data_IF_331603710443
#
_entry.id   IF_331603710443
#
_cell.length_a   1.000
_cell.length_b   1.000
_cell.length_c   1.000
_cell.angle_alpha   90.00
_cell.angle_beta   90.00
_cell.angle_gamma   90.00
#
_symmetry.space_group_name_H-M   'P 1'
#
loop_
_entity.id
_entity.type
_entity.pdbx_description
1 polymer ?
#
# COMPACT_ATOMS: atom_id res chain seq x y z
N UNK A 1 -57.54 -23.93 -19.98
CA UNK A 1 -55.94 -23.47 -20.07
C UNK A 1 -55.66 -22.33 -19.68
N UNK A 2 -55.29 -22.10 -18.43
CA UNK A 2 -54.99 -20.77 -17.88
C UNK A 2 -53.49 -20.82 -18.54
N UNK A 3 -53.11 -19.26 -19.53
CA UNK A 3 -52.14 -18.79 -19.59
C UNK A 3 -51.32 -18.45 -18.17
N UNK A 4 -50.42 -18.67 -17.90
CA UNK A 4 -49.54 -18.31 -16.61
C UNK A 4 -48.05 -17.22 -17.06
N UNK A 5 -48.91 -15.92 -16.61
CA UNK A 5 -47.91 -14.85 -16.75
C UNK A 5 -46.90 -15.31 -15.50
N UNK A 6 -45.57 -15.23 -16.65
CA UNK A 6 -44.34 -15.53 -15.68
C UNK A 6 -43.58 -13.81 -16.20
N UNK A 7 -43.52 -14.01 -14.97
CA UNK A 7 -43.03 -12.58 -14.75
C UNK A 7 -41.02 -12.52 -15.59
N UNK A 8 -40.14 -11.60 -16.15
CA UNK A 8 -39.29 -11.64 -16.57
C UNK A 8 -37.72 -11.55 -15.15
N UNK A 9 -37.00 -12.38 -15.53
CA UNK A 9 -36.32 -12.27 -14.55
C UNK A 9 -35.13 -11.36 -14.73
N UNK A 10 -34.57 -10.57 -12.90
CA UNK A 10 -33.97 -9.67 -13.59
C UNK A 10 -32.62 -9.71 -12.69
N UNK A 11 -31.75 -9.15 -12.66
CA UNK A 11 -30.01 -9.44 -12.47
C UNK A 11 -29.61 -8.33 -11.52
N UNK A 12 -28.96 -8.47 -10.98
CA UNK A 12 -28.43 -6.86 -10.04
C UNK A 12 -26.58 -6.94 -9.64
N UNK A 13 -26.33 -6.07 -10.63
CA UNK A 13 -24.82 -5.61 -10.48
C UNK A 13 -24.34 -5.12 -9.38
N UNK A 14 -23.77 -6.01 -8.21
CA UNK A 14 -23.08 -5.31 -7.09
C UNK A 14 -22.22 -4.18 -7.30
N UNK A 15 -21.22 -4.05 -8.45
CA UNK A 15 -20.24 -3.11 -8.45
C UNK A 15 -20.91 -1.68 -8.88
N UNK A 16 -21.88 -1.71 -10.03
CA UNK A 16 -22.83 -0.99 -10.25
C UNK A 16 -24.25 -0.34 -9.82
N UNK A 17 -24.38 -1.03 -8.82
CA UNK A 17 -25.50 -1.07 -8.00
C UNK A 17 -26.85 -0.87 -9.22
N UNK A 18 -27.34 -1.32 -9.99
CA UNK A 18 -28.44 -1.20 -10.84
C UNK A 18 -28.72 -2.81 -11.31
N UNK A 19 -30.24 -2.62 -11.40
CA UNK A 19 -31.13 -4.20 -11.82
C UNK A 19 -30.70 -3.41 -13.27
N UNK A 20 -30.92 -5.12 -14.04
CA UNK A 20 -31.31 -5.16 -15.30
C UNK A 20 -31.96 -6.70 -15.56
N UNK A 21 -32.54 -6.90 -16.68
CA UNK A 21 -33.10 -7.68 -17.51
C UNK A 21 -31.92 -8.58 -17.61
N UNK A 22 -32.52 -10.22 -17.21
CA UNK A 22 -31.66 -11.34 -17.32
C UNK A 22 -31.81 -12.04 -19.00
N UNK A 23 -31.21 -11.38 -19.62
CA UNK A 23 -31.01 -11.75 -20.95
C UNK A 23 -29.73 -11.58 -21.45
N UNK A 24 -28.67 -12.48 -22.35
CA UNK A 24 -27.74 -12.47 -22.42
C UNK A 24 -27.26 -11.24 -22.72
N UNK A 25 -27.90 -10.59 -23.87
CA UNK A 25 -27.61 -9.80 -24.62
C UNK A 25 -27.65 -8.48 -23.42
N UNK A 26 -28.20 -8.09 -22.68
CA UNK A 26 -28.09 -7.26 -21.96
C UNK A 26 -27.38 -7.13 -20.53
N UNK A 27 -26.59 -8.50 -20.43
CA UNK A 27 -25.74 -8.81 -19.40
C UNK A 27 -24.45 -8.33 -19.99
N UNK A 28 -24.25 -8.69 -21.41
CA UNK A 28 -22.94 -8.76 -21.87
C UNK A 28 -22.43 -7.09 -22.18
N UNK A 29 -23.84 -6.37 -22.54
CA UNK A 29 -23.72 -4.82 -22.58
C UNK A 29 -23.36 -4.06 -21.17
N UNK A 30 -24.21 -4.86 -20.22
CA UNK A 30 -23.53 -4.18 -18.90
C UNK A 30 -22.29 -4.27 -18.54
N UNK A 31 -21.79 -5.61 -18.43
CA UNK A 31 -20.51 -5.78 -18.36
C UNK A 31 -19.37 -5.54 -18.97
N UNK A 32 -19.70 -5.28 -20.55
CA UNK A 32 -18.42 -4.78 -21.29
C UNK A 32 -18.62 -2.81 -21.61
N UNK A 33 -19.82 -2.66 -20.46
CA UNK A 33 -19.90 -0.78 -20.58
C UNK A 33 -18.57 -0.32 -19.77
N UNK A 34 -18.64 0.82 -20.36
CA UNK A 34 -17.05 1.45 -19.45
C UNK A 34 -17.33 1.77 -18.17
N UNK A 35 -18.54 1.97 -17.65
CA UNK A 35 -18.78 2.51 -16.31
C UNK A 35 -18.84 1.34 -15.54
N UNK A 36 -19.18 0.11 -15.82
CA UNK A 36 -18.68 -1.14 -15.41
C UNK A 36 -17.42 -1.69 -15.01
N UNK A 37 -16.43 -1.77 -16.30
CA UNK A 37 -15.26 -1.54 -16.09
C UNK A 37 -14.61 -1.00 -15.42
N UNK A 38 -15.10 0.76 -15.48
CA UNK A 38 -14.02 1.30 -14.45
C UNK A 38 -14.34 1.05 -12.83
N UNK A 39 -15.68 0.82 -12.71
CA UNK A 39 -16.10 0.77 -11.22
C UNK A 39 -15.06 -0.57 -10.92
N UNK A 40 -14.62 -1.76 -11.86
CA UNK A 40 -14.47 -2.93 -11.83
C UNK A 40 -12.66 -3.36 -11.31
N UNK A 41 -12.55 -2.08 -12.18
CA UNK A 41 -11.00 -0.89 -11.80
C UNK A 41 -10.84 -0.21 -10.87
N UNK A 42 -11.58 0.28 -10.14
CA UNK A 42 -11.78 1.23 -9.11
C UNK A 42 -11.47 0.05 -7.68
N UNK A 43 -12.43 -0.65 -7.74
CA UNK A 43 -12.73 -1.91 -6.84
C UNK A 43 -11.30 -2.62 -6.44
N UNK A 44 -10.76 -3.04 -7.05
CA UNK A 44 -9.75 -3.90 -7.55
C UNK A 44 -8.39 -2.93 -6.83
N UNK A 45 -8.30 -1.86 -7.15
CA UNK A 45 -7.48 -0.53 -6.76
C UNK A 45 -7.11 -0.70 -5.45
N UNK A 46 -9.02 -0.55 -5.23
CA UNK A 46 -9.19 -0.23 -3.55
C UNK A 46 -8.78 -1.36 -2.65
N UNK A 47 -8.85 -2.65 -3.08
CA UNK A 47 -8.46 -3.71 -2.20
C UNK A 47 -7.48 -3.79 -2.44
N UNK A 48 -6.53 -3.68 -3.30
CA UNK A 48 -4.92 -3.47 -3.28
C UNK A 48 -4.43 -2.68 -1.96
N UNK A 49 -4.97 -1.43 -2.25
CA UNK A 49 -4.52 -0.40 -0.69
C UNK A 49 -5.17 -1.07 0.13
N UNK A 50 -6.30 -1.35 0.33
CA UNK A 50 -6.68 -2.00 1.69
C UNK A 50 -5.94 -3.73 2.18
N UNK A 51 -5.60 -4.50 1.11
CA UNK A 51 -4.44 -5.10 1.82
C UNK A 51 -3.28 -4.73 2.57
N UNK A 52 -2.34 -3.96 1.15
CA UNK A 52 -1.26 -2.89 2.14
C UNK A 52 -1.17 -2.47 3.22
N UNK A 53 -2.51 -1.61 3.62
CA UNK A 53 -2.91 -1.29 4.86
C UNK A 53 -3.40 -2.19 5.94
N UNK A 54 -3.62 -3.36 5.64
CA UNK A 54 -3.86 -4.31 6.67
C UNK A 54 -2.76 -5.11 6.71
N UNK A 55 -1.89 -5.63 5.56
CA UNK A 55 -0.82 -6.15 6.12
C UNK A 55 0.83 -5.63 6.97
N UNK A 56 0.62 -4.07 6.90
CA UNK A 56 1.09 -3.03 7.46
C UNK A 56 0.52 -3.33 9.06
N UNK A 57 -0.69 -3.02 9.87
CA UNK A 57 -1.34 -2.92 10.50
C UNK A 57 -1.58 -4.13 11.54
N UNK A 58 -1.51 -5.28 10.78
CA UNK A 58 -1.26 -6.37 11.40
C UNK A 58 0.48 -6.74 11.71
N UNK A 59 1.04 -6.36 11.11
CA UNK A 59 2.94 -6.19 11.42
C UNK A 59 2.80 -5.08 12.33
N UNK A 60 2.53 -4.22 12.56
CA UNK A 60 2.28 -3.49 13.85
C UNK A 60 1.84 -3.89 14.75
N UNK A 61 0.81 -4.39 14.79
CA UNK A 61 0.11 -5.36 15.79
C UNK A 61 1.18 -6.34 16.41
N UNK A 62 1.47 -7.38 15.69
CA UNK A 62 2.68 -7.99 15.63
C UNK A 62 3.93 -7.86 16.90
N UNK A 63 4.07 -6.63 16.46
CA UNK A 63 5.76 -6.58 16.82
C UNK A 63 4.94 -5.54 18.14
N UNK A 64 3.69 -4.79 18.74
CA UNK A 64 3.64 -4.96 19.89
C UNK A 64 2.80 -6.08 20.51
N UNK A 65 2.42 -7.35 20.23
CA UNK A 65 2.02 -8.35 20.63
C UNK A 65 3.51 -9.11 21.09
N UNK A 66 4.69 -9.20 20.13
CA UNK A 66 5.73 -9.68 20.21
C UNK A 66 6.36 -8.45 21.63
N UNK A 67 6.52 -7.74 22.04
CA UNK A 67 6.95 -6.98 22.76
C UNK A 67 6.35 -6.76 24.34
N UNK A 68 5.29 -6.77 24.51
CA UNK A 68 4.67 -7.40 25.82
C UNK A 68 4.47 -8.69 26.34
N UNK A 69 4.34 -10.05 25.11
CA UNK A 69 4.74 -11.16 25.29
C UNK A 69 6.10 -11.27 26.22
N UNK A 70 7.03 -10.64 24.99
CA UNK A 70 8.71 -10.68 25.92
C UNK A 70 8.71 -9.91 27.48
N UNK A 71 7.93 -9.02 27.48
CA UNK A 71 7.70 -7.99 28.79
C UNK A 71 6.89 -8.72 30.03
N UNK A 72 6.14 -9.68 29.42
CA UNK A 72 5.18 -10.17 30.86
C UNK A 72 5.95 -11.95 31.13
N UNK A 73 7.00 -12.41 30.06
CA UNK A 73 8.04 -13.81 29.95
C UNK A 73 9.00 -13.45 31.38
N UNK A 74 9.77 -11.75 31.27
CA UNK A 74 10.73 -11.31 32.13
C UNK A 74 10.04 -11.26 33.40
N UNK A 75 9.14 -10.47 33.80
CA UNK A 75 8.31 -10.25 34.57
C UNK A 75 7.91 -11.40 35.59
N UNK A 76 7.69 -12.70 34.75
CA UNK A 76 7.43 -14.05 35.04
C UNK A 76 8.71 -14.57 35.69
N UNK A 77 9.41 -14.22 35.06
CA UNK A 77 10.75 -15.16 35.60
C UNK A 77 11.56 -14.46 36.62
N UNK A 78 11.30 -13.12 37.04
CA UNK A 78 11.60 -12.12 38.31
C UNK A 78 10.63 -12.25 39.32
N UNK A 79 10.02 -13.11 39.20
CA UNK A 79 8.39 -13.04 40.17
C UNK A 79 8.59 -14.93 40.33
N UNK A 80 9.51 -15.70 39.97
CA UNK A 80 9.10 -16.97 40.08
C UNK A 80 10.91 -16.91 41.06
N UNK A 81 11.48 -16.20 41.18
CA UNK A 81 12.96 -16.51 41.29
C UNK A 81 13.13 -15.43 42.86
N UNK A 82 11.96 -14.81 43.14
CA UNK A 82 11.81 -13.43 44.45
C UNK A 82 10.73 -14.55 45.20
N UNK A 83 11.39 -14.78 46.60
CA UNK A 83 11.17 -15.20 47.59
C UNK A 83 9.35 -14.31 48.05
N UNK A 84 8.52 -14.68 49.26
CA UNK A 84 7.37 -13.39 49.14
C UNK A 84 7.48 -12.78 49.78
N UNK A 85 6.96 -10.68 48.90
CA UNK A 85 6.81 -9.49 48.92
C UNK A 85 7.25 -9.12 50.92
N UNK A 86 8.26 -8.54 50.98
CA UNK A 86 8.20 -7.84 52.02
C UNK A 86 8.92 -6.66 52.24
N UNK A 87 8.69 -5.68 52.22
CA UNK A 87 9.46 -4.02 52.52
C UNK A 87 8.70 -3.33 51.77
N UNK A 88 7.68 -2.31 51.95
CA UNK A 88 6.95 -1.48 52.19
C UNK A 88 8.18 -0.54 51.59
N UNK A 89 7.70 1.13 50.80
CA UNK A 89 8.73 2.00 50.91
C UNK A 89 8.24 2.75 49.67
N UNK A 90 7.92 4.08 49.61
CA UNK A 90 7.23 4.34 48.18
C UNK A 90 8.53 5.48 47.65
N UNK A 91 9.28 4.89 46.56
CA UNK A 91 10.52 5.62 45.62
C UNK A 91 10.30 7.09 45.63
N UNK A 92 10.40 7.95 45.44
CA UNK A 92 10.88 9.10 44.68
C UNK A 92 10.32 8.73 43.47
N UNK A 93 9.14 9.11 42.80
CA UNK A 93 8.77 9.41 41.80
C UNK A 93 9.75 10.43 40.73
N UNK A 94 10.79 9.35 39.87
CA UNK A 94 10.48 10.82 39.06
C UNK A 94 9.92 12.23 38.43
N UNK A 95 10.00 13.05 38.69
CA UNK A 95 9.15 14.08 37.92
C UNK A 95 8.98 14.08 36.67
N UNK A 96 7.76 13.82 36.37
CA UNK A 96 7.19 13.62 34.94
C UNK A 96 7.15 14.94 34.24
N UNK A 97 7.30 16.25 35.32
CA UNK A 97 6.87 17.76 34.63
C UNK A 97 8.32 18.53 33.82
N UNK A 98 8.27 18.30 32.92
CA UNK A 98 9.16 18.61 32.11
C UNK A 98 9.29 20.26 31.72
N UNK A 99 10.18 20.75 32.57
CA UNK A 99 9.87 21.94 32.72
C UNK A 99 10.20 23.04 31.61
N UNK A 100 9.30 23.92 30.45
CA UNK A 100 9.89 24.10 28.97
C UNK A 100 10.64 25.28 28.74
N UNK A 101 10.69 25.65 30.09
CA UNK A 101 11.59 27.06 30.20
C UNK A 101 13.05 26.24 30.30
N UNK A 102 13.60 25.30 31.13
CA UNK A 102 14.86 24.67 31.52
C UNK A 102 14.93 24.07 30.11
N UNK A 103 14.26 23.80 29.71
CA UNK A 103 14.66 22.64 28.18
C UNK A 103 14.43 23.36 26.84
N UNK A 104 14.40 24.84 26.79
CA UNK A 104 14.20 25.90 26.13
C UNK A 104 15.42 25.71 24.93
N UNK A 105 16.45 25.36 25.32
CA UNK A 105 17.59 25.27 24.48
C UNK A 105 17.73 23.84 23.72
N UNK A 106 17.42 22.69 24.48
CA UNK A 106 17.85 21.74 23.32
C UNK A 106 16.38 21.18 22.96
N UNK A 107 15.19 22.00 22.83
CA UNK A 107 14.33 22.07 21.96
C UNK A 107 14.64 22.99 21.03
N UNK A 108 15.30 23.99 21.56
CA UNK A 108 15.79 24.92 19.79
C UNK A 108 16.16 23.95 19.12
N UNK A 109 17.57 23.49 20.20
CA UNK A 109 18.52 22.43 18.89
C UNK A 109 18.17 21.19 18.25
N UNK A 110 16.72 20.91 18.67
CA UNK A 110 16.13 19.78 17.84
C UNK A 110 15.27 20.56 16.84
N UNK A 111 14.68 21.69 17.32
CA UNK A 111 14.01 22.37 15.79
C UNK A 111 15.00 22.63 14.78
N UNK A 112 16.49 23.08 15.06
CA UNK A 112 17.55 23.92 13.87
C UNK A 112 17.39 22.18 13.30
N UNK A 113 17.85 21.20 14.37
CA UNK A 113 18.49 20.09 13.43
C UNK A 113 16.95 19.30 12.50
N UNK A 114 15.75 19.49 13.21
CA UNK A 114 14.36 19.59 11.92
C UNK A 114 14.57 19.83 10.56
N UNK A 115 14.83 21.36 10.79
CA UNK A 115 15.23 22.35 9.64
C UNK A 115 15.83 21.64 8.80
N UNK A 116 17.64 21.16 9.57
CA UNK A 116 18.68 20.90 8.47
C UNK A 116 18.28 20.04 7.72
N UNK A 117 17.67 18.55 8.28
CA UNK A 117 17.39 17.77 7.76
C UNK A 117 16.07 17.78 6.99
N UNK A 118 15.28 18.93 6.91
CA UNK A 118 14.10 19.23 5.77
C UNK A 118 14.83 20.04 4.78
N UNK A 119 15.87 21.37 4.87
CA UNK A 119 16.69 21.65 3.87
C UNK A 119 17.95 20.54 3.06
N UNK A 120 18.61 19.41 3.75
CA UNK A 120 19.26 18.46 3.24
C UNK A 120 18.13 18.01 2.39
N UNK A 121 16.90 16.83 2.75
CA UNK A 121 15.74 16.29 1.83
C UNK A 121 15.26 17.09 1.00
N UNK A 122 15.28 18.71 0.68
CA UNK A 122 14.85 20.05 -0.27
C UNK A 122 16.23 19.95 -1.54
N UNK A 123 17.16 19.67 -1.09
CA UNK A 123 18.60 19.75 -1.38
C UNK A 123 18.86 18.10 -2.28
N UNK A 124 18.38 17.02 -1.53
CA UNK A 124 18.23 16.04 -1.84
C UNK A 124 17.17 15.32 -3.39
N UNK A 125 16.02 16.40 -3.16
CA UNK A 125 15.03 16.31 -4.48
C UNK A 125 15.31 16.92 -5.07
N UNK A 126 16.37 18.25 -5.24
CA UNK A 126 16.63 18.99 -6.23
C UNK A 126 17.54 18.31 -7.00
N UNK A 127 18.80 17.58 -6.51
CA UNK A 127 20.10 16.90 -6.91
C UNK A 127 19.88 15.26 -7.44
N UNK A 128 18.62 14.85 -7.06
CA UNK A 128 17.76 13.99 -7.61
C UNK A 128 17.26 14.84 -8.72
N UNK A 129 17.21 14.18 -10.07
CA UNK A 129 16.18 14.84 -10.85
C UNK A 129 14.98 13.95 -11.09
N UNK A 130 14.07 14.96 -11.12
CA UNK A 130 12.23 14.62 -11.00
C UNK A 130 12.59 13.64 -11.90
N UNK A 131 11.65 12.42 -11.41
CA UNK A 131 11.32 11.07 -12.11
C UNK A 131 9.84 11.55 -12.62
N UNK A 132 9.10 12.65 -12.69
CA UNK A 132 8.27 13.18 -13.61
C UNK A 132 9.00 13.72 -15.21
N UNK A 133 9.51 13.71 -15.60
CA UNK A 133 10.22 13.24 -16.87
C UNK A 133 10.74 12.18 -17.26
N UNK A 134 10.26 11.45 -17.00
CA UNK A 134 10.54 9.67 -17.81
C UNK A 134 9.03 9.32 -17.76
N UNK A 135 8.57 9.78 -18.70
CA UNK A 135 7.41 9.60 -20.04
C UNK A 135 7.76 9.88 -21.32
N UNK A 136 8.91 10.13 -21.67
CA UNK A 136 9.62 10.29 -23.08
C UNK A 136 10.55 9.62 -23.60
N UNK A 137 10.77 8.70 -24.06
CA UNK A 137 12.04 8.32 -24.90
C UNK A 137 12.89 6.83 -24.28
N UNK A 138 12.02 5.62 -23.91
CA UNK A 138 13.02 4.62 -24.28
C UNK A 138 11.89 4.54 -25.43
N UNK A 139 13.14 4.88 -26.16
CA UNK A 139 13.13 4.75 -27.72
C UNK A 139 13.99 3.25 -28.18
N UNK A 140 12.96 2.66 -27.91
CA UNK A 140 13.47 1.23 -28.66
C UNK A 140 14.03 1.21 -29.96
N UNK A 141 15.26 1.55 -30.05
CA UNK A 141 16.09 1.79 -31.76
C UNK A 141 15.52 0.88 -32.52
N UNK A 142 14.67 1.19 -33.70
CA UNK A 142 14.37 0.49 -34.53
C UNK A 142 15.45 -0.16 -35.08
N UNK A 143 16.39 -1.21 -34.34
CA UNK A 143 17.51 -1.97 -35.43
C UNK A 143 16.66 -3.08 -36.19
N UNK A 144 17.04 -2.58 -38.39
CA UNK A 144 16.83 -3.65 -38.63
C UNK A 144 17.38 -4.83 -38.99
N UNK A 145 17.19 -5.70 -39.09
CA UNK A 145 18.25 -7.00 -39.44
C UNK A 145 17.36 -7.69 -40.69
N UNK A 146 18.93 -7.99 -41.47
CA UNK A 146 18.86 -8.83 -42.64
C UNK A 146 19.16 -10.23 -41.91
N UNK A 147 18.25 -10.80 -42.43
CA UNK A 147 18.48 -12.99 -42.35
C UNK A 147 18.25 -13.34 -43.38
N UNK A 148 19.23 -14.78 -43.50
CA UNK A 148 19.29 -15.74 -44.75
C UNK A 148 18.12 -16.52 -44.44
N UNK A 149 16.98 -17.21 -45.27
CA UNK A 149 16.04 -18.33 -44.94
C UNK A 149 17.07 -19.44 -45.71
N UNK A 150 16.80 -20.52 -45.59
CA UNK A 150 17.94 -21.66 -45.53
C UNK A 150 18.20 -22.18 -46.87
N UNK A 151 16.79 -21.56 -47.94
CA UNK A 151 17.24 -21.09 -49.47
C UNK A 151 18.03 -20.37 -49.79
N UNK A 152 18.61 -18.92 -49.32
CA UNK A 152 19.16 -18.14 -49.40
C UNK A 152 18.70 -16.98 -49.72
N UNK A 153 17.56 -16.98 -49.78
CA UNK A 153 16.80 -15.60 -49.48
C UNK A 153 16.11 -14.75 -48.42
N UNK A 154 17.07 -13.26 -48.91
CA UNK A 154 16.97 -12.42 -47.78
C UNK A 154 15.71 -11.91 -47.04
N UNK A 155 15.52 -12.18 -46.00
CA UNK A 155 14.33 -11.32 -44.94
C UNK A 155 14.73 -10.26 -44.72
N UNK A 156 14.13 -9.15 -43.87
CA UNK A 156 14.00 -8.66 -43.18
C UNK A 156 13.01 -8.35 -41.99
N UNK A 157 13.45 -8.15 -40.79
CA UNK A 157 12.73 -7.84 -39.56
C UNK A 157 13.25 -7.12 -38.33
N UNK A 158 12.39 -6.26 -37.92
CA UNK A 158 12.54 -5.43 -36.74
C UNK A 158 12.70 -6.14 -35.36
N UNK A 159 13.90 -5.85 -34.66
CA UNK A 159 13.82 -6.35 -33.21
C UNK A 159 14.12 -4.84 -32.29
N UNK A 160 13.23 -5.02 -31.06
CA UNK A 160 13.58 -4.10 -30.28
C UNK A 160 14.80 -4.41 -29.30
N UNK A 161 15.77 -3.72 -29.35
CA UNK A 161 16.35 -3.69 -28.58
C UNK A 161 16.35 -2.50 -26.94
N UNK A 162 16.38 -3.30 -26.39
CA UNK A 162 15.78 -2.73 -24.78
C UNK A 162 16.85 -2.27 -23.96
#
# INVERSE_FOLDING_TARGET
MTDVWKSNARKFCELCKVWFADNRVSIEHHENGQKHKAAVQAKIRELGKQNKQKEKAQSDLQATLSMMEAAACKSMAESTSTTPCAMIGPSPKSKTYMDPRAHSASVAAMAHQMALRRKQKMEQRKTEPSAEETKSETDSETVWVEAKTETGVPYYFHMYSG
#
